data_IF_652883694631
#
_entry.id   IF_652883694631
#
_cell.length_a   1.000
_cell.length_b   1.000
_cell.length_c   1.000
_cell.angle_alpha   90.00
_cell.angle_beta   90.00
_cell.angle_gamma   90.00
#
_symmetry.space_group_name_H-M   'P 1'
#
loop_
_entity.id
_entity.type
_entity.pdbx_description
1 polymer ?
#
# COMPACT_ATOMS: atom_id res chain seq x y z
N UNK A 1 -23.74 5.62 51.14
CA UNK A 1 -22.12 6.53 50.68
C UNK A 1 -22.38 8.10 50.18
N UNK A 2 -21.59 8.66 51.26
CA UNK A 2 -21.82 9.84 50.42
C UNK A 2 -21.88 10.13 49.71
N UNK A 3 -22.41 11.69 48.78
CA UNK A 3 -22.16 12.34 47.09
C UNK A 3 -20.25 12.43 47.09
N UNK A 4 -19.63 12.44 47.67
CA UNK A 4 -18.46 12.78 47.63
C UNK A 4 -17.95 11.26 47.39
N UNK A 5 -18.14 10.39 48.07
CA UNK A 5 -17.94 8.74 47.36
C UNK A 5 -18.27 8.35 46.17
N UNK A 6 -19.59 8.78 45.96
CA UNK A 6 -20.22 8.48 44.54
C UNK A 6 -19.39 8.89 43.41
N UNK A 7 -18.93 10.16 43.51
CA UNK A 7 -17.87 11.30 42.38
C UNK A 7 -17.01 10.32 42.30
N UNK A 8 -15.90 10.26 43.47
CA UNK A 8 -14.77 9.70 42.87
C UNK A 8 -14.82 7.99 42.47
N UNK A 9 -16.00 7.65 42.75
CA UNK A 9 -16.18 6.13 42.20
C UNK A 9 -16.53 6.37 40.70
N UNK A 10 -17.04 7.25 40.35
CA UNK A 10 -17.73 7.61 39.03
C UNK A 10 -16.42 8.03 38.53
N UNK A 11 -15.43 8.58 38.85
CA UNK A 11 -14.29 9.38 38.16
C UNK A 11 -13.60 7.84 37.83
N UNK A 12 -13.06 7.63 39.22
CA UNK A 12 -12.34 6.26 39.06
C UNK A 12 -12.64 5.28 37.66
N UNK A 13 -14.13 4.93 37.50
CA UNK A 13 -14.77 3.89 36.12
C UNK A 13 -14.50 4.90 34.92
N UNK A 14 -14.47 5.86 34.90
CA UNK A 14 -14.47 7.03 33.87
C UNK A 14 -13.06 6.74 33.01
N UNK A 15 -11.93 6.95 34.57
CA UNK A 15 -10.51 6.91 34.16
C UNK A 15 -9.75 5.69 33.49
N UNK A 16 -10.18 4.72 33.90
CA UNK A 16 -10.41 3.23 33.78
C UNK A 16 -10.82 2.74 32.23
N UNK A 17 -12.00 2.89 32.09
CA UNK A 17 -12.43 2.74 31.10
C UNK A 17 -12.23 3.58 29.52
N UNK A 18 -11.54 5.02 29.69
CA UNK A 18 -11.17 5.86 28.60
C UNK A 18 -9.73 5.37 28.56
N UNK A 19 -8.88 5.13 29.75
CA UNK A 19 -7.55 4.55 29.42
C UNK A 19 -7.22 3.21 28.20
N UNK A 20 -8.17 2.13 27.63
CA UNK A 20 -7.89 1.52 26.80
C UNK A 20 -8.12 2.39 25.59
N UNK A 21 -9.57 3.13 25.72
CA UNK A 21 -9.68 3.60 24.50
C UNK A 21 -8.73 4.83 24.06
N UNK A 22 -8.03 5.52 24.69
CA UNK A 22 -6.86 6.30 24.55
C UNK A 22 -5.44 5.91 23.40
N UNK A 23 -5.27 4.46 24.32
CA UNK A 23 -4.43 3.25 23.64
C UNK A 23 -5.11 2.68 22.32
N UNK A 24 -5.89 2.97 21.98
CA UNK A 24 -6.88 2.29 20.91
C UNK A 24 -6.62 3.54 19.76
N UNK A 25 -7.41 4.75 20.15
CA UNK A 25 -6.75 5.86 19.57
C UNK A 25 -5.18 6.51 19.25
N UNK A 26 -4.49 6.17 20.30
CA UNK A 26 -3.16 6.01 19.92
C UNK A 26 -2.61 5.34 18.44
N UNK A 27 -2.80 3.82 18.44
CA UNK A 27 -2.45 2.96 17.99
C UNK A 27 -3.13 3.32 16.30
N UNK A 28 -4.41 3.90 16.61
CA UNK A 28 -5.11 4.36 14.85
C UNK A 28 -4.19 5.52 14.76
N UNK A 29 -4.14 6.54 15.72
CA UNK A 29 -3.35 7.94 14.89
C UNK A 29 -2.27 7.28 14.20
N UNK A 30 -1.25 6.39 15.10
CA UNK A 30 -0.12 5.90 14.83
C UNK A 30 -0.01 5.39 13.37
N UNK A 31 -0.94 4.38 13.13
CA UNK A 31 -0.97 3.71 12.20
C UNK A 31 -1.35 4.28 10.82
N UNK A 32 -2.55 4.98 11.14
CA UNK A 32 -2.94 5.67 10.17
C UNK A 32 -1.62 6.80 9.32
N UNK A 33 -1.28 7.70 10.62
CA UNK A 33 -0.07 8.60 10.00
C UNK A 33 0.98 7.45 9.05
N UNK A 34 1.29 6.07 9.37
CA UNK A 34 2.27 5.54 8.58
C UNK A 34 1.66 5.10 7.15
N UNK A 35 0.40 4.73 7.59
CA UNK A 35 -0.03 4.51 5.74
C UNK A 35 -0.14 5.51 5.09
N UNK A 36 -0.29 6.85 5.67
CA UNK A 36 -0.57 7.91 4.84
C UNK A 36 0.73 8.39 4.29
N UNK A 37 2.06 7.97 5.08
CA UNK A 37 3.56 8.50 5.06
C UNK A 37 4.12 6.91 3.94
N UNK A 38 3.18 6.02 3.95
CA UNK A 38 4.46 4.63 3.45
C UNK A 38 4.60 4.30 1.95
N UNK A 39 3.78 5.58 1.43
CA UNK A 39 4.12 5.48 0.03
C UNK A 39 5.46 5.82 -0.21
N UNK A 40 5.66 7.19 0.42
CA UNK A 40 7.08 7.76 0.16
C UNK A 40 7.93 6.80 0.79
N UNK A 41 8.19 6.49 1.93
CA UNK A 41 8.78 5.68 2.51
C UNK A 41 9.45 5.04 1.53
N UNK A 42 8.11 4.34 0.91
CA UNK A 42 9.06 3.17 0.15
C UNK A 42 9.70 3.47 -1.32
N UNK A 43 9.25 4.65 -1.95
CA UNK A 43 9.83 6.01 -2.79
C UNK A 43 11.19 5.99 -2.15
N UNK A 44 11.01 6.18 -1.19
CA UNK A 44 12.55 6.98 -1.12
C UNK A 44 13.85 5.52 -0.42
N UNK A 45 13.21 4.05 -0.49
CA UNK A 45 13.87 3.40 0.24
C UNK A 45 14.08 2.23 -1.12
N UNK A 46 13.12 2.18 -2.13
CA UNK A 46 13.35 1.31 -3.19
C UNK A 46 13.14 2.23 -4.20
N UNK A 47 14.14 2.22 -5.36
CA UNK A 47 14.73 2.71 -6.45
C UNK A 47 13.31 2.56 -7.77
N UNK A 48 12.99 1.39 -7.55
CA UNK A 48 12.14 0.75 -8.69
C UNK A 48 11.10 1.03 -8.48
N UNK A 49 10.94 1.62 -7.35
CA UNK A 49 9.19 2.47 -7.47
C UNK A 49 9.53 3.98 -7.97
N UNK A 50 10.21 4.08 -8.53
CA UNK A 50 10.43 5.54 -8.99
C UNK A 50 10.41 5.81 -10.38
N UNK A 51 9.68 6.44 -10.85
CA UNK A 51 9.69 6.93 -12.62
C UNK A 51 10.34 7.58 -12.70
N UNK A 52 11.39 7.40 -13.80
CA UNK A 52 11.99 8.11 -13.89
C UNK A 52 11.73 8.96 -15.57
N UNK A 53 12.25 10.08 -15.85
CA UNK A 53 11.49 10.86 -17.00
C UNK A 53 12.83 10.90 -17.42
N UNK A 54 13.01 10.59 -18.63
CA UNK A 54 13.74 10.58 -19.84
C UNK A 54 13.93 12.36 -19.88
N UNK A 55 13.16 12.93 -20.06
CA UNK A 55 13.66 14.61 -20.46
C UNK A 55 11.98 15.30 -19.99
N UNK A 56 12.53 16.67 -19.94
CA UNK A 56 11.27 17.89 -19.16
C UNK A 56 10.40 17.65 -20.08
N UNK A 57 10.29 17.13 -21.03
CA UNK A 57 8.80 17.58 -21.64
C UNK A 57 8.19 15.85 -22.55
N UNK A 58 8.77 14.62 -21.42
CA UNK A 58 8.25 13.33 -22.29
C UNK A 58 7.30 13.79 -21.59
N UNK A 59 6.40 12.83 -22.86
CA UNK A 59 5.00 12.46 -22.33
C UNK A 59 4.88 11.08 -21.34
N UNK A 60 4.08 10.67 -21.04
CA UNK A 60 3.42 9.21 -20.18
C UNK A 60 2.77 8.37 -21.17
N UNK A 61 3.66 7.40 -21.23
CA UNK A 61 2.95 6.35 -22.38
C UNK A 61 1.22 5.73 -21.93
N UNK A 62 0.61 5.63 -22.77
CA UNK A 62 -0.86 5.16 -22.75
C UNK A 62 -0.90 3.83 -21.80
N UNK A 63 -1.47 2.97 -21.97
CA UNK A 63 -1.74 1.71 -21.49
C UNK A 63 -1.77 0.92 -22.34
N UNK A 64 -1.95 0.93 -23.60
CA UNK A 64 -1.66 -0.02 -24.43
C UNK A 64 -0.23 -0.07 -25.07
N UNK A 65 0.42 1.11 -25.19
CA UNK A 65 1.89 0.90 -25.20
C UNK A 65 2.71 0.35 -24.23
N UNK A 66 2.02 0.65 -23.26
CA UNK A 66 2.65 -0.17 -21.48
C UNK A 66 2.60 -1.56 -21.75
N UNK A 67 1.45 -2.23 -22.22
CA UNK A 67 0.74 -3.17 -22.16
C UNK A 67 1.74 -3.97 -23.53
N UNK A 68 1.90 -3.79 -24.43
CA UNK A 68 2.80 -4.23 -25.56
C UNK A 68 4.23 -3.88 -24.79
N UNK A 69 4.66 -3.19 -24.20
CA UNK A 69 6.12 -2.75 -24.14
C UNK A 69 6.68 -4.11 -23.21
N UNK A 70 5.58 -4.29 -22.06
CA UNK A 70 5.62 -5.31 -20.93
C UNK A 70 5.00 -6.91 -21.77
N UNK A 71 4.77 -6.98 -22.79
CA UNK A 71 4.48 -8.31 -23.04
C UNK A 71 5.42 -8.51 -24.18
N UNK A 72 6.18 -7.76 -24.87
CA UNK A 72 7.40 -7.68 -25.53
C UNK A 72 9.03 -8.17 -24.96
N UNK A 73 9.13 -7.72 -24.08
CA UNK A 73 9.97 -7.80 -22.58
C UNK A 73 10.07 -9.30 -22.03
N UNK A 74 8.72 -9.44 -21.65
CA UNK A 74 8.21 -10.59 -20.96
C UNK A 74 7.08 -11.38 -21.43
N UNK A 75 7.14 -12.37 -22.50
CA UNK A 75 6.18 -12.66 -23.04
C UNK A 75 5.30 -13.56 -22.93
N UNK A 76 6.10 -14.77 -21.78
CA UNK A 76 5.81 -15.30 -21.10
C UNK A 76 4.34 -14.98 -19.73
N UNK A 77 4.46 -13.84 -19.77
CA UNK A 77 3.41 -13.20 -18.71
C UNK A 77 1.87 -13.17 -19.14
N UNK A 78 0.90 -12.94 -18.42
CA UNK A 78 -0.35 -12.80 -18.77
C UNK A 78 -0.67 -11.48 -17.68
N UNK A 79 -1.21 -10.47 -18.38
CA UNK A 79 -1.21 -9.29 -17.28
C UNK A 79 -2.63 -9.14 -17.24
N UNK A 80 -3.00 -8.97 -16.00
CA UNK A 80 -4.18 -8.93 -15.09
C UNK A 80 -4.55 -7.89 -15.32
N UNK A 81 -3.78 -6.58 -14.77
CA UNK A 81 -4.18 -5.47 -14.26
C UNK A 81 -3.22 -4.63 -14.55
N UNK A 82 -3.47 -3.33 -14.50
CA UNK A 82 -2.47 -2.18 -14.49
C UNK A 82 -3.20 -0.94 -13.67
N UNK A 83 -2.00 -0.30 -13.15
CA UNK A 83 -2.38 0.47 -11.71
C UNK A 83 -1.21 1.86 -11.78
N UNK A 84 -2.01 2.62 -12.67
CA UNK A 84 -1.21 4.18 -12.39
C UNK A 84 -1.59 4.76 -10.72
N UNK A 85 -0.31 5.45 -10.30
CA UNK A 85 -0.42 6.32 -9.29
C UNK A 85 -0.69 7.63 -9.61
N UNK A 86 -1.11 8.29 -8.79
CA UNK A 86 -1.78 9.56 -9.01
C UNK A 86 -0.44 10.69 -9.54
N UNK A 87 0.63 10.07 -8.54
CA UNK A 87 1.74 11.25 -8.55
C UNK A 87 2.63 10.53 -10.12
N UNK A 88 3.60 11.90 -10.23
CA UNK A 88 4.11 11.81 -11.72
C UNK A 88 5.75 11.07 -11.09
N UNK A 89 5.90 10.91 -9.88
CA UNK A 89 7.02 10.04 -10.29
C UNK A 89 7.61 9.15 -9.15
N UNK A 90 5.53 8.32 -9.93
CA UNK A 90 5.46 7.05 -8.97
C UNK A 90 5.78 6.22 -10.21
N UNK A 91 6.45 4.77 -9.96
CA UNK A 91 6.65 3.66 -11.37
C UNK A 91 4.96 3.19 -11.67
N UNK A 92 4.74 2.79 -12.11
CA UNK A 92 3.20 2.19 -12.80
C UNK A 92 3.34 0.12 -12.30
N UNK A 93 2.33 -0.06 -11.91
CA UNK A 93 2.31 -1.17 -11.36
C UNK A 93 1.78 -2.50 -12.32
N UNK A 94 1.96 -2.83 -13.07
CA UNK A 94 1.44 -4.44 -13.51
C UNK A 94 1.79 -5.73 -12.91
N UNK A 95 0.24 -6.00 -12.39
CA UNK A 95 0.27 -6.97 -12.13
C UNK A 95 -0.15 -8.38 -13.26
N UNK A 96 0.69 -9.03 -13.13
CA UNK A 96 0.94 -10.42 -13.83
C UNK A 96 0.72 -11.70 -13.34
N UNK A 97 0.36 -12.35 -13.97
CA UNK A 97 0.53 -14.03 -13.82
C UNK A 97 1.71 -15.07 -14.53
N UNK A 98 2.78 -15.60 -13.49
CA UNK A 98 2.72 -16.79 -14.54
C UNK A 98 2.42 -17.80 -15.24
N UNK A 99 3.42 -18.99 -15.89
CA UNK A 99 2.71 -20.10 -16.55
C UNK A 99 2.34 -21.24 -15.59
N UNK A 100 3.22 -21.05 -14.29
CA UNK A 100 2.90 -21.83 -12.99
C UNK A 100 1.47 -21.23 -11.99
N UNK A 101 0.71 -20.45 -12.85
CA UNK A 101 -0.86 -19.35 -12.09
C UNK A 101 0.09 -18.73 -10.85
N UNK A 102 1.47 -18.34 -10.71
CA UNK A 102 1.83 -18.12 -9.51
C UNK A 102 1.82 -16.19 -10.13
N UNK A 103 1.35 -15.06 -9.04
CA UNK A 103 0.99 -13.80 -9.28
C UNK A 103 2.30 -13.23 -9.02
N UNK A 104 2.89 -11.68 -9.81
CA UNK A 104 3.60 -11.03 -9.29
C UNK A 104 3.37 -9.31 -9.74
N UNK A 105 3.70 -8.70 -8.62
CA UNK A 105 3.04 -7.18 -9.33
C UNK A 105 4.52 -6.57 -10.04
N UNK A 106 4.84 -6.26 -10.77
CA UNK A 106 5.98 -5.73 -12.10
C UNK A 106 5.61 -3.85 -11.71
N UNK A 107 7.08 -2.80 -11.58
CA UNK A 107 7.22 -1.89 -11.42
C UNK A 107 7.52 -1.11 -12.95
N UNK A 108 6.81 -0.53 -13.59
CA UNK A 108 7.11 -0.05 -14.92
C UNK A 108 7.15 1.29 -14.96
N UNK A 109 7.80 1.92 -15.88
CA UNK A 109 8.40 3.26 -16.05
C UNK A 109 7.19 4.02 -16.58
N UNK A 110 6.33 5.05 -16.39
CA UNK A 110 5.21 5.35 -17.35
C UNK A 110 5.97 5.93 -18.70
N UNK A 111 6.94 6.59 -18.75
CA UNK A 111 7.38 6.73 -19.65
C UNK A 111 8.21 6.25 -20.97
N UNK A 112 8.79 5.50 -20.53
CA UNK A 112 9.62 4.06 -21.08
C UNK A 112 9.09 2.73 -21.88
N UNK A 113 8.06 2.42 -20.58
CA UNK A 113 7.44 0.86 -20.47
C UNK A 113 8.66 -0.18 -20.15
N UNK A 114 9.78 0.10 -19.86
CA UNK A 114 10.57 -0.43 -19.01
C UNK A 114 10.24 -1.43 -17.77
N UNK A 115 10.80 -2.51 -17.26
CA UNK A 115 10.69 -2.98 -16.36
C UNK A 115 11.33 -2.90 -15.42
N UNK A 116 11.20 -2.40 -14.58
CA UNK A 116 12.15 -1.45 -12.98
C UNK A 116 12.27 -3.03 -12.40
N UNK A 117 11.44 -3.64 -12.02
CA UNK A 117 11.60 -4.69 -11.01
C UNK A 117 10.18 -5.28 -10.37
N UNK A 118 10.31 -5.92 -9.31
CA UNK A 118 9.33 -6.94 -8.78
C UNK A 118 8.58 -6.40 -7.77
N UNK A 119 7.36 -6.57 -7.29
CA UNK A 119 7.26 -6.02 -6.18
C UNK A 119 7.50 -6.87 -5.26
N UNK A 120 8.27 -6.80 -3.71
CA UNK A 120 8.30 -7.83 -2.82
C UNK A 120 7.65 -8.26 -2.57
N UNK A 121 7.83 -9.95 -1.70
CA UNK A 121 6.64 -10.30 -1.06
C UNK A 121 5.83 -9.92 0.03
N UNK A 122 7.07 -8.78 0.83
CA UNK A 122 6.48 -7.82 2.18
C UNK A 122 6.39 -6.54 1.31
N UNK A 123 5.31 -5.96 1.46
CA UNK A 123 5.02 -4.62 0.79
C UNK A 123 4.24 -4.00 2.34
N UNK A 124 5.75 -2.67 2.44
CA UNK A 124 5.62 -2.33 3.56
C UNK A 124 3.91 -1.04 3.53
N UNK A 125 3.76 -0.67 2.27
CA UNK A 125 2.15 0.05 2.06
C UNK A 125 1.03 -0.79 2.27
N UNK A 126 1.64 -1.85 1.88
CA UNK A 126 0.12 -2.91 2.17
C UNK A 126 0.18 -3.31 3.38
N UNK A 127 1.22 -3.21 4.42
CA UNK A 127 1.04 -3.66 5.46
C UNK A 127 0.71 -2.50 7.05
N UNK A 128 1.13 -1.65 5.95
CA UNK A 128 0.59 -0.61 6.88
C UNK A 128 -0.85 -0.28 6.84
N UNK A 129 -1.30 -0.08 5.76
CA UNK A 129 -2.69 0.20 5.56
C UNK A 129 -3.40 -1.29 5.95
N UNK A 130 -3.20 -2.59 6.20
CA UNK A 130 -3.87 -3.75 6.65
C UNK A 130 -3.76 -3.54 8.29
N UNK A 131 -2.52 -3.10 9.06
CA UNK A 131 -2.40 -2.62 10.45
C UNK A 131 -3.49 -1.60 10.74
N UNK A 132 -3.87 -0.77 9.90
CA UNK A 132 -4.49 0.81 10.14
C UNK A 132 -6.21 0.46 10.04
N UNK A 133 -6.23 -0.35 8.68
CA UNK A 133 -7.97 -0.60 8.32
C UNK A 133 -8.35 -1.77 8.99
N UNK A 134 -7.77 -2.72 9.18
CA UNK A 134 -8.30 -3.72 9.95
C UNK A 134 -8.06 -4.72 10.99
N UNK A 135 -6.69 -3.98 11.25
CA UNK A 135 -6.00 -4.72 12.50
C UNK A 135 -5.51 -6.42 12.32
N UNK A 136 -4.82 -5.99 10.83
CA UNK A 136 -4.09 -7.12 9.96
C UNK A 136 -5.27 -8.57 10.49
N UNK A 137 -6.71 -8.38 10.62
CA UNK A 137 -7.42 -9.64 10.22
C UNK A 137 -7.77 -10.26 9.08
N UNK A 138 -7.85 -11.56 8.83
CA UNK A 138 -7.96 -11.48 7.31
C UNK A 138 -9.75 -11.60 7.73
N UNK A 139 -10.00 -11.03 6.51
CA UNK A 139 -11.25 -11.11 5.93
C UNK A 139 -10.86 -12.20 4.76
N UNK A 140 -12.63 -12.94 5.55
CA UNK A 140 -12.93 -14.20 4.64
C UNK A 140 -13.35 -14.23 3.05
N UNK A 141 -13.34 -12.91 2.97
CA UNK A 141 -14.20 -12.77 1.14
C UNK A 141 -12.91 -11.95 0.54
N UNK A 142 -11.75 -12.58 0.32
CA UNK A 142 -11.16 -11.92 -0.92
C UNK A 142 -9.67 -11.03 -0.60
N UNK A 143 -9.81 -10.58 0.67
CA UNK A 143 -8.75 -9.89 1.73
C UNK A 143 -7.36 -10.77 1.81
N UNK A 144 -7.08 -11.61 1.36
CA UNK A 144 -5.77 -12.09 1.51
C UNK A 144 -4.52 -11.73 1.10
N UNK A 145 -3.78 -11.80 2.39
CA UNK A 145 -2.31 -11.16 2.68
C UNK A 145 -1.76 -11.16 0.92
N UNK A 146 -1.80 -11.70 -0.15
CA UNK A 146 -1.67 -11.87 -1.62
C UNK A 146 -2.53 -10.82 -2.46
N UNK A 147 -2.40 -9.37 -2.46
CA UNK A 147 -3.20 -8.78 -3.45
C UNK A 147 -2.32 -8.76 -4.71
#
# INVERSE_FOLDING_TARGET
MSKKSRSRLWFLVHSWLALPIWFFLLIICVTGTLATVSQEIVWLANPDVRASKPSTDAERLDYEHILQAVQTQEPRLAVLGLSRPQEDHFALTVRVAYPDATTATLYVNPYSGAIQGVSPLFDFRQFTRALHGWWLAPWTDGYSWGW
#
